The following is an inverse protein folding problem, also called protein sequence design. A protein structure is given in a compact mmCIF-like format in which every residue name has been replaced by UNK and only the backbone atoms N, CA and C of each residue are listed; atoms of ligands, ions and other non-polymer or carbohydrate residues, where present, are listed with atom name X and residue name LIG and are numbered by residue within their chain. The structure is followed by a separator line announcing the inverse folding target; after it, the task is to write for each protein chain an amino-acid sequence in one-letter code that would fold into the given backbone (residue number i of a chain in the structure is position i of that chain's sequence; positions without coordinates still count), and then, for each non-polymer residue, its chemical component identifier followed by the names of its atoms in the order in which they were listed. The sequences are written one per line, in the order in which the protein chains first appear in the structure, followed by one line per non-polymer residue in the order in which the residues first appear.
data_IF_700838094661
#
_entry.id   IF_700838094661
#
_cell.length_a   1.000
_cell.length_b   1.000
_cell.length_c   1.000
_cell.angle_alpha   90.00
_cell.angle_beta   90.00
_cell.angle_gamma   90.00
#
_symmetry.space_group_name_H-M   'P 1'
#
loop_
_entity.id
_entity.type
_entity.pdbx_description
1 polymer ?
#
# COMPACT_ATOMS: atom_id res chain seq x y z
N UNK A 1 29.45 -38.00 -31.47
CA UNK A 1 30.75 -37.74 -31.85
C UNK A 1 31.11 -36.27 -31.97
N UNK A 2 31.54 -35.36 -30.80
CA UNK A 2 32.53 -34.53 -31.42
C UNK A 2 32.49 -33.52 -29.84
N UNK A 3 33.68 -33.93 -29.05
CA UNK A 3 34.18 -33.76 -28.33
C UNK A 3 35.28 -32.32 -28.57
N UNK A 4 35.02 -31.17 -27.76
CA UNK A 4 36.27 -30.22 -27.43
C UNK A 4 35.81 -29.94 -25.92
N UNK A 5 36.56 -30.23 -24.99
CA UNK A 5 38.08 -29.69 -24.69
C UNK A 5 38.04 -28.29 -24.11
N UNK A 6 38.14 -28.34 -22.70
CA UNK A 6 39.43 -27.80 -21.70
C UNK A 6 39.88 -26.06 -22.67
N UNK A 7 40.04 -25.47 -21.15
CA UNK A 7 41.02 -24.03 -20.73
C UNK A 7 41.09 -23.75 -19.90
N UNK A 8 42.35 -24.00 -19.17
CA UNK A 8 42.48 -23.35 -18.21
C UNK A 8 42.57 -22.22 -17.98
N UNK A 9 42.43 -21.12 -17.00
CA UNK A 9 43.20 -20.08 -16.78
C UNK A 9 43.35 -19.88 -15.23
N UNK A 10 44.39 -20.27 -14.63
CA UNK A 10 45.23 -19.27 -14.05
C UNK A 10 45.28 -17.77 -13.77
N UNK A 11 45.34 -17.66 -11.83
CA UNK A 11 45.25 -16.51 -11.50
C UNK A 11 45.76 -15.68 -10.96
N UNK A 12 45.60 -14.59 -10.53
CA UNK A 12 46.60 -13.60 -9.87
C UNK A 12 45.89 -13.23 -8.64
N UNK A 13 46.48 -13.68 -7.29
CA UNK A 13 46.34 -12.99 -6.30
C UNK A 13 47.03 -11.34 -6.26
N UNK A 14 46.23 -10.37 -5.90
CA UNK A 14 46.90 -9.36 -5.23
C UNK A 14 46.18 -9.22 -3.76
N UNK A 15 47.53 -9.84 -3.10
CA UNK A 15 46.94 -9.33 -1.60
C UNK A 15 47.17 -7.31 -1.54
N UNK A 16 45.93 -6.93 -1.19
CA UNK A 16 46.12 -5.56 -0.95
C UNK A 16 46.04 -5.33 0.50
N UNK A 17 47.20 -4.88 1.13
CA UNK A 17 47.16 -4.50 2.66
C UNK A 17 46.15 -3.37 2.92
N UNK A 18 45.01 -3.55 3.26
CA UNK A 18 43.92 -2.40 3.95
C UNK A 18 44.58 -1.94 5.54
N UNK A 19 45.34 -0.73 5.23
CA UNK A 19 45.42 -0.29 6.43
C UNK A 19 44.37 0.79 7.29
N UNK A 20 44.17 -0.17 8.21
CA UNK A 20 42.89 0.57 9.26
C UNK A 20 43.40 1.50 9.78
N UNK A 21 42.12 2.65 9.12
CA UNK A 21 42.12 4.09 9.44
C UNK A 21 41.34 4.16 10.92
N UNK A 22 41.90 4.27 12.21
CA UNK A 22 41.11 4.98 13.11
C UNK A 22 40.53 5.52 12.94
N UNK A 23 39.04 6.01 12.46
CA UNK A 23 38.33 7.22 12.30
C UNK A 23 37.78 7.75 14.05
N UNK A 24 38.32 8.97 14.60
CA UNK A 24 37.85 9.25 15.80
C UNK A 24 36.41 9.22 15.62
N UNK A 25 36.09 8.49 17.06
CA UNK A 25 34.24 8.11 17.45
C UNK A 25 33.95 9.67 17.78
N UNK A 26 33.10 10.02 16.87
CA UNK A 26 31.92 10.92 16.89
C UNK A 26 31.19 11.43 17.90
N UNK A 27 31.42 11.71 18.66
CA UNK A 27 30.68 12.61 19.63
C UNK A 27 29.08 12.01 19.94
N UNK A 28 28.30 11.78 20.48
CA UNK A 28 26.70 11.15 20.16
C UNK A 28 26.43 12.76 19.94
N UNK A 29 25.55 12.95 19.04
CA UNK A 29 24.59 14.18 19.20
C UNK A 29 23.23 14.07 19.90
N UNK A 30 22.87 14.85 20.71
CA UNK A 30 21.42 14.49 21.70
C UNK A 30 20.63 14.42 20.45
N UNK A 31 19.88 13.13 20.64
CA UNK A 31 18.93 12.81 19.56
C UNK A 31 17.75 14.00 20.25
N UNK A 32 17.21 14.86 19.24
CA UNK A 32 16.31 15.31 19.99
C UNK A 32 14.53 14.13 20.12
N UNK A 33 14.40 14.96 21.20
CA UNK A 33 13.31 13.51 21.72
C UNK A 33 11.99 14.30 20.84
N UNK A 34 11.49 13.34 19.85
CA UNK A 34 10.48 13.27 18.85
C UNK A 34 8.80 13.58 20.42
N UNK A 35 8.61 14.88 19.45
CA UNK A 35 7.12 14.86 20.25
C UNK A 35 6.48 14.01 20.76
N UNK A 36 5.63 14.04 21.82
CA UNK A 36 4.98 12.46 22.35
C UNK A 36 3.77 13.08 21.96
N UNK A 37 3.51 12.10 20.95
CA UNK A 37 1.89 12.26 20.11
C UNK A 37 0.95 12.16 20.94
N UNK A 38 -0.42 13.03 21.45
CA UNK A 38 -1.37 12.59 21.99
C UNK A 38 -1.96 11.40 21.95
N UNK A 39 -2.20 10.57 23.18
CA UNK A 39 -2.80 9.38 23.19
C UNK A 39 -4.37 9.67 21.94
N UNK A 40 -4.91 8.83 21.02
CA UNK A 40 -5.70 8.79 20.36
C UNK A 40 -5.49 9.51 18.87
N UNK A 41 -4.19 10.33 18.35
CA UNK A 41 -3.70 10.60 17.11
C UNK A 41 -2.61 9.95 16.78
N UNK A 42 -3.43 9.79 15.54
CA UNK A 42 -2.50 8.67 14.55
C UNK A 42 -0.50 9.48 14.68
N UNK A 43 0.49 8.94 14.81
CA UNK A 43 1.59 9.73 14.35
C UNK A 43 1.95 9.57 13.26
N UNK A 44 1.48 9.01 12.60
CA UNK A 44 1.86 9.42 11.07
C UNK A 44 0.95 10.13 10.26
N UNK A 45 -0.14 10.96 11.27
CA UNK A 45 -0.93 11.94 10.31
C UNK A 45 -0.62 13.27 10.06
N UNK A 46 -0.34 13.44 8.97
CA UNK A 46 0.42 14.40 7.51
C UNK A 46 2.29 13.94 7.69
N UNK A 47 2.66 12.93 7.74
CA UNK A 47 3.51 12.82 7.02
C UNK A 47 3.27 11.31 5.96
N UNK A 48 2.57 10.45 6.64
CA UNK A 48 2.03 9.09 5.28
C UNK A 48 0.68 9.34 5.03
N UNK A 49 0.00 10.09 5.85
CA UNK A 49 -1.78 10.78 5.81
C UNK A 49 -1.82 11.48 5.47
N UNK A 50 -2.37 12.46 3.56
CA UNK A 50 -1.75 13.61 3.28
C UNK A 50 -3.84 13.65 4.16
N UNK A 51 -3.67 15.36 4.50
CA UNK A 51 -4.67 15.88 5.47
C UNK A 51 -5.95 15.20 4.18
N UNK A 52 -7.35 15.02 4.52
CA UNK A 52 -8.00 15.36 3.44
C UNK A 52 -8.48 16.19 3.01
N UNK A 53 -8.91 16.75 1.85
CA UNK A 53 -9.18 17.74 0.90
C UNK A 53 -10.82 17.38 1.19
N UNK A 54 -11.56 16.55 0.62
CA UNK A 54 -12.98 15.80 0.87
C UNK A 54 -12.88 15.28 1.70
N UNK A 55 -14.32 14.77 2.54
CA UNK A 55 -14.64 13.54 3.08
C UNK A 55 -16.07 12.67 2.31
N UNK A 56 -16.00 11.91 2.58
CA UNK A 56 -17.64 10.88 2.52
C UNK A 56 -17.87 10.40 3.49
N UNK A 57 -18.86 9.95 3.55
CA UNK A 57 -19.80 8.32 4.61
C UNK A 57 -20.34 7.55 3.75
N UNK A 58 -19.45 6.24 3.42
CA UNK A 58 -20.26 5.21 3.14
C UNK A 58 -20.90 4.27 3.94
N UNK A 59 -22.47 3.80 4.11
CA UNK A 59 -23.05 3.25 4.98
C UNK A 59 -23.03 2.04 4.22
N UNK A 60 -22.80 0.80 4.70
CA UNK A 60 -22.58 -0.33 4.18
C UNK A 60 -23.45 -1.42 4.80
N UNK A 61 -24.43 -2.32 4.15
CA UNK A 61 -25.42 -3.33 4.67
C UNK A 61 -24.62 -4.57 5.16
N UNK A 62 -23.02 -4.39 4.63
CA UNK A 62 -22.37 -5.79 4.48
C UNK A 62 -21.93 -5.84 5.95
N UNK A 63 -21.94 -6.42 6.60
CA UNK A 63 -21.08 -7.06 8.12
C UNK A 63 -20.17 -7.45 8.26
N UNK A 64 -18.74 -7.02 8.93
CA UNK A 64 -17.79 -7.56 9.14
C UNK A 64 -17.57 -8.95 9.41
N UNK A 65 -16.72 -9.46 8.65
CA UNK A 65 -16.27 -10.87 9.23
C UNK A 65 -15.40 -11.21 10.32
N UNK A 66 -16.14 -11.94 10.75
CA UNK A 66 -15.05 -11.86 12.88
C UNK A 66 -13.56 -12.22 12.97
N UNK A 67 -13.39 -12.87 12.00
CA UNK A 67 -12.17 -13.92 11.83
C UNK A 67 -11.24 -13.20 11.12
N UNK A 68 -12.02 -11.88 10.22
CA UNK A 68 -10.48 -10.51 9.62
C UNK A 68 -9.78 -9.77 10.80
N UNK A 69 -8.53 -10.43 10.61
CA UNK A 69 -7.59 -9.86 11.59
C UNK A 69 -6.28 -8.77 10.71
N UNK A 70 -5.58 -8.54 10.97
CA UNK A 70 -4.61 -7.48 10.55
C UNK A 70 -3.86 -8.30 9.23
N UNK A 71 -2.91 -9.63 9.51
CA UNK A 71 -2.80 -10.47 8.29
C UNK A 71 -3.62 -10.69 7.16
N UNK A 72 -4.67 -10.76 7.13
CA UNK A 72 -5.43 -11.11 6.51
C UNK A 72 -5.80 -9.45 5.31
N UNK A 73 -5.75 -8.80 6.05
CA UNK A 73 -6.09 -7.51 5.34
C UNK A 73 -4.94 -6.96 4.54
N UNK A 74 -3.73 -7.59 5.17
CA UNK A 74 -2.44 -6.84 3.94
C UNK A 74 -2.52 -7.75 3.41
N UNK A 75 -2.87 -8.90 3.13
CA UNK A 75 -2.91 -10.42 2.43
C UNK A 75 -3.74 -9.49 1.53
N UNK A 76 -5.17 -9.25 1.52
CA UNK A 76 -5.78 -8.39 0.50
C UNK A 76 -4.61 -7.27 -0.51
N UNK A 77 -4.29 -6.75 0.41
CA UNK A 77 -3.70 -4.90 -0.32
C UNK A 77 -2.39 -5.79 -1.11
N UNK A 78 -1.75 -6.90 -0.20
CA UNK A 78 -0.50 -7.21 -0.94
C UNK A 78 -1.47 -7.98 -2.44
N UNK A 79 -2.32 -8.69 -2.63
CA UNK A 79 -3.27 -9.53 -3.72
C UNK A 79 -3.26 -7.65 -4.59
N UNK A 80 -3.98 -7.17 -4.43
CA UNK A 80 -4.51 -5.88 -5.03
C UNK A 80 -3.16 -5.16 -5.65
N UNK A 81 -2.36 -4.83 -4.96
CA UNK A 81 -0.82 -4.41 -5.39
C UNK A 81 -0.19 -5.10 -6.10
N UNK A 82 0.14 -6.51 -6.37
CA UNK A 82 0.15 -7.59 -7.02
C UNK A 82 -0.24 -7.92 -8.40
N UNK A 83 -1.49 -7.73 -8.73
CA UNK A 83 -2.17 -7.22 -9.88
C UNK A 83 -1.80 -6.25 -10.43
N UNK A 84 -1.48 -5.17 -9.67
CA UNK A 84 -1.45 -3.67 -10.20
C UNK A 84 -0.30 -3.82 -11.21
N UNK A 85 1.32 -4.16 -10.52
CA UNK A 85 2.29 -4.57 -10.67
C UNK A 85 2.31 -5.71 -11.82
N UNK A 86 1.52 -6.80 -11.91
CA UNK A 86 1.65 -7.82 -13.28
C UNK A 86 0.50 -7.39 -14.06
N UNK A 87 0.17 -6.41 -13.98
CA UNK A 87 -0.69 -5.70 -15.35
C UNK A 87 -0.07 -5.44 -16.61
N UNK A 88 -0.59 -5.91 -17.76
CA UNK A 88 0.51 -5.61 -19.09
C UNK A 88 0.14 -4.10 -19.42
N UNK A 89 -0.78 -3.25 -18.64
CA UNK A 89 -0.70 -1.94 -18.74
C UNK A 89 -0.09 -1.33 -17.36
N UNK A 90 0.78 -0.38 -17.26
CA UNK A 90 1.13 0.30 -16.53
C UNK A 90 -0.15 0.69 -15.56
N UNK A 91 -0.47 0.42 -14.22
CA UNK A 91 -1.62 0.96 -12.82
C UNK A 91 -0.69 2.41 -12.88
N UNK A 92 -1.31 3.90 -12.57
CA UNK A 92 -1.03 4.78 -12.48
C UNK A 92 -1.33 4.80 -10.91
N UNK A 93 -1.08 3.98 -10.07
CA UNK A 93 -1.54 4.12 -8.36
C UNK A 93 -0.89 3.08 -8.01
N UNK A 94 -0.82 3.26 -6.71
CA UNK A 94 -0.21 2.64 -5.21
C UNK A 94 -1.18 2.07 -4.41
N UNK A 95 -1.17 0.97 -3.60
CA UNK A 95 -2.13 0.33 -2.43
C UNK A 95 -1.32 0.40 -1.41
N UNK A 96 -1.73 0.89 0.10
CA UNK A 96 -1.34 0.30 1.03
C UNK A 96 -2.23 0.38 2.09
N UNK A 97 -2.07 -0.64 3.01
CA UNK A 97 -2.62 -0.49 4.11
C UNK A 97 -1.77 -0.15 5.53
N UNK A 98 -3.06 0.68 6.18
CA UNK A 98 -2.38 2.09 7.52
C UNK A 98 -2.93 1.32 8.49
N UNK A 99 -2.74 1.99 9.75
CA UNK A 99 -2.87 1.69 11.37
C UNK A 99 -2.10 0.27 11.92
N UNK A 100 -2.74 0.77 12.96
CA UNK A 100 -2.47 -0.73 14.09
C UNK A 100 -2.56 -2.09 13.55
N UNK A 101 -4.04 -1.98 13.05
CA UNK A 101 -5.33 -2.85 12.38
C UNK A 101 -5.02 -3.24 11.23
N UNK A 102 -3.87 -2.52 10.02
CA UNK A 102 -4.21 -2.31 8.99
C UNK A 102 -5.65 -1.78 8.38
N UNK A 103 -6.60 -1.20 8.81
CA UNK A 103 -8.11 -1.23 8.63
C UNK A 103 -8.21 0.10 7.78
N UNK A 104 -6.99 0.82 7.45
CA UNK A 104 -7.45 2.18 7.15
C UNK A 104 -6.19 1.81 5.06
N UNK A 105 -7.30 1.75 4.27
CA UNK A 105 -6.48 1.86 2.95
C UNK A 105 -5.98 3.22 2.24
N UNK A 106 -4.75 3.22 2.09
CA UNK A 106 -4.80 4.09 1.11
C UNK A 106 -4.24 3.85 -0.71
N UNK A 107 -4.65 4.74 -1.42
CA UNK A 107 -4.80 4.23 -2.66
C UNK A 107 -3.96 5.94 -3.01
N UNK A 108 -2.66 6.16 -3.74
CA UNK A 108 -1.75 7.08 -3.82
C UNK A 108 -1.65 6.92 -6.00
N UNK A 109 -1.79 8.66 -6.25
CA UNK A 109 -1.81 8.44 -7.55
C UNK A 109 0.03 8.32 -8.23
N UNK A 110 0.64 8.06 -8.90
CA UNK A 110 2.17 7.78 -9.08
C UNK A 110 2.50 8.93 -10.36
N UNK A 111 0.91 8.97 -10.89
CA UNK A 111 1.45 9.98 -12.18
C UNK A 111 0.81 11.21 -12.04
N UNK A 112 1.42 12.14 -12.65
CA UNK A 112 0.85 13.71 -12.01
C UNK A 112 -0.64 13.72 -12.84
N UNK A 113 -1.52 14.06 -12.09
CA UNK A 113 -2.73 14.51 -12.52
C UNK A 113 -3.63 13.45 -12.62
N UNK A 114 -3.24 12.16 -12.77
CA UNK A 114 -4.28 11.36 -12.32
C UNK A 114 -4.81 11.13 -11.47
N UNK A 115 -4.76 11.30 -9.90
CA UNK A 115 -6.15 11.32 -8.75
C UNK A 115 -6.04 12.68 -8.81
N UNK A 116 -6.16 13.35 -9.38
CA UNK A 116 -6.24 15.26 -9.01
C UNK A 116 -7.52 15.62 -8.80
N UNK A 117 -8.69 14.74 -9.68
CA UNK A 117 -9.96 15.32 -9.00
C UNK A 117 -10.93 13.88 -7.98
N UNK A 118 -11.88 14.27 -7.61
CA UNK A 118 -12.70 13.70 -7.15
C UNK A 118 -13.26 12.86 -8.06
N UNK A 119 -13.88 13.25 -9.17
CA UNK A 119 -14.64 12.15 -9.81
C UNK A 119 -13.27 11.38 -10.58
N UNK A 120 -12.01 11.49 -10.85
CA UNK A 120 -11.03 10.31 -11.53
C UNK A 120 -10.94 9.18 -10.20
N UNK A 121 -10.50 10.11 -8.80
CA UNK A 121 -10.73 9.05 -7.70
C UNK A 121 -12.27 7.97 -7.85
N UNK A 122 -13.43 8.39 -7.88
CA UNK A 122 -14.66 8.01 -8.29
C UNK A 122 -14.71 6.69 -9.36
N UNK A 123 -14.31 6.99 -10.37
CA UNK A 123 -14.17 6.40 -11.57
C UNK A 123 -13.03 5.37 -11.20
N UNK A 124 -11.65 5.19 -10.28
CA UNK A 124 -10.74 4.14 -9.78
C UNK A 124 -11.39 2.96 -9.09
N UNK A 125 -12.39 3.42 -8.21
CA UNK A 125 -13.07 3.29 -7.57
C UNK A 125 -14.04 2.13 -8.08
N UNK A 126 -15.16 2.59 -8.84
CA UNK A 126 -15.99 2.13 -9.76
C UNK A 126 -15.24 0.77 -10.69
N UNK A 127 -14.18 0.82 -10.89
CA UNK A 127 -13.11 -0.09 -11.58
C UNK A 127 -12.61 -1.03 -10.73
N UNK A 128 -12.25 -0.85 -9.51
CA UNK A 128 -12.18 -1.58 -8.76
C UNK A 128 -12.87 -2.60 -8.07
N UNK A 129 -14.40 -1.89 -7.97
CA UNK A 129 -15.75 -2.66 -7.93
C UNK A 129 -15.73 -3.79 -8.86
N UNK A 130 -15.68 -3.11 -10.13
CA UNK A 130 -15.71 -4.53 -11.39
C UNK A 130 -14.77 -5.38 -11.39
N UNK A 131 -13.56 -5.51 -10.91
CA UNK A 131 -12.13 -5.94 -10.56
C UNK A 131 -12.40 -6.78 -9.17
N UNK A 132 -13.28 -6.16 -8.53
CA UNK A 132 -13.35 -7.07 -7.04
C UNK A 132 -14.41 -7.63 -7.28
N UNK A 133 -15.87 -7.69 -7.97
CA UNK A 133 -16.16 -8.95 -8.52
C UNK A 133 -15.76 -9.85 -9.19
N UNK A 134 -14.96 -10.01 -10.10
CA UNK A 134 -14.56 -10.96 -10.47
C UNK A 134 -13.54 -11.91 -9.95
N UNK A 135 -12.98 -11.00 -8.07
CA UNK A 135 -12.16 -12.18 -7.79
C UNK A 135 -12.38 -13.07 -7.53
N UNK A 136 -11.40 -14.20 -7.33
CA UNK A 136 -12.26 -15.63 -6.90
C UNK A 136 -12.86 -15.32 -5.15
N UNK A 137 -12.09 -14.60 -4.66
CA UNK A 137 -12.62 -14.06 -3.16
C UNK A 137 -13.49 -13.81 -2.91
N UNK A 138 -14.29 -13.22 -4.19
CA UNK A 138 -15.96 -12.67 -3.87
C UNK A 138 -16.43 -13.94 -4.54
N UNK A 139 -16.09 -14.69 -5.86
CA UNK A 139 -17.35 -15.52 -6.13
C UNK A 139 -17.29 -16.53 -5.16
N UNK A 140 -16.05 -16.74 -4.19
CA UNK A 140 -16.18 -17.82 -2.87
C UNK A 140 -17.57 -17.09 -1.88
N UNK A 141 -17.23 -15.98 -1.94
CA UNK A 141 -17.60 -16.03 -0.49
C UNK A 141 -19.52 -15.56 -0.56
N UNK A 142 -19.67 -15.60 -2.04
CA UNK A 142 -21.43 -15.06 -2.25
C UNK A 142 -21.39 -13.55 -2.26
N UNK A 143 -20.64 -12.57 -2.29
CA UNK A 143 -21.18 -11.52 -2.47
C UNK A 143 -22.18 -10.74 -3.08
N UNK A 144 -23.28 -10.19 -2.96
CA UNK A 144 -24.43 -9.70 -4.12
C UNK A 144 -23.78 -8.99 -4.96
N UNK A 145 -24.67 -9.35 -6.03
CA UNK A 145 -23.90 -8.96 -7.22
C UNK A 145 -24.38 -7.45 -7.44
N UNK A 146 -24.59 -6.19 -6.64
CA UNK A 146 -24.99 -5.04 -6.51
C UNK A 146 -24.02 -4.66 -5.97
N UNK A 147 -23.16 -5.33 -5.11
CA UNK A 147 -22.05 -5.32 -4.30
C UNK A 147 -20.63 -3.81 -4.40
N UNK A 148 -20.39 -3.11 -3.90
CA UNK A 148 -19.23 -1.96 -4.19
C UNK A 148 -17.64 -2.28 -3.78
N UNK A 149 -17.08 -1.73 -4.30
CA UNK A 149 -16.10 -1.71 -3.34
C UNK A 149 -15.74 -1.51 -2.14
N UNK A 150 -16.20 -0.90 -1.51
CA UNK A 150 -16.68 -0.30 -0.29
C UNK A 150 -17.31 -1.16 0.99
N UNK A 151 -18.21 -2.17 -0.02
CA UNK A 151 -18.97 -3.60 0.78
C UNK A 151 -18.12 -3.97 0.97
N UNK A 152 -17.69 -4.85 0.25
CA UNK A 152 -16.07 -4.78 0.93
C UNK A 152 -14.89 -4.81 1.45
N UNK A 153 -14.54 -3.58 1.72
CA UNK A 153 -13.66 -3.71 2.39
C UNK A 153 -14.38 -3.40 3.49
N UNK A 154 -15.66 -3.06 3.97
CA UNK A 154 -16.55 -3.41 5.07
C UNK A 154 -16.25 -4.82 5.71
N UNK A 155 -16.90 -5.62 4.94
CA UNK A 155 -16.64 -7.43 4.95
C UNK A 155 -15.39 -7.52 5.28
N UNK A 156 -13.88 -7.11 4.82
CA UNK A 156 -12.67 -7.19 4.90
C UNK A 156 -12.20 -6.21 6.74
N UNK A 157 -12.88 -5.20 7.31
CA UNK A 157 -13.05 -4.86 8.33
C UNK A 157 -11.54 -3.48 8.20
N UNK A 158 -12.49 -2.83 6.90
CA UNK A 158 -11.86 -1.51 6.95
C UNK A 158 -12.64 -0.44 7.21
N UNK A 159 -12.12 0.50 8.29
CA UNK A 159 -12.84 1.45 8.64
C UNK A 159 -12.76 2.86 7.47
N UNK A 160 -11.86 2.73 6.58
CA UNK A 160 -11.66 4.14 5.49
C UNK A 160 -10.86 3.63 4.29
N UNK A 161 -11.18 4.64 3.58
CA UNK A 161 -10.34 4.75 2.18
C UNK A 161 -9.91 5.97 2.09
N UNK A 162 -8.32 6.03 1.52
CA UNK A 162 -7.85 7.47 1.17
C UNK A 162 -7.38 7.63 0.00
N UNK A 163 -8.04 8.16 -0.58
CA UNK A 163 -6.87 8.17 -1.87
C UNK A 163 -6.57 9.93 -2.07
N UNK A 164 -5.48 9.85 -2.49
CA UNK A 164 -4.48 10.86 -2.98
C UNK A 164 -3.92 11.04 -4.55
N UNK A 165 -3.85 12.10 -4.85
CA UNK A 165 -2.64 12.43 -6.42
C UNK A 165 -0.88 12.52 -5.77
N UNK A 166 -1.06 12.85 -4.27
CA UNK A 166 0.00 13.12 -3.61
C UNK A 166 1.09 14.00 -3.83
N UNK A 167 0.00 14.89 -3.83
CA UNK A 167 0.12 16.72 -4.16
C UNK A 167 -0.83 16.84 -3.38
N UNK A 168 -1.92 17.55 -3.94
CA UNK A 168 -2.84 18.45 -3.37
C UNK A 168 -4.45 18.03 -3.13
N UNK A 169 -4.88 16.94 -3.02
CA UNK A 169 -5.73 16.51 -4.22
C UNK A 169 -5.87 14.96 -2.81
N UNK A 170 -6.87 15.28 -1.34
CA UNK A 170 -7.21 13.98 -0.74
C UNK A 170 -8.19 13.22 -0.48
N UNK A 171 -8.89 12.73 -0.97
CA UNK A 171 -10.50 12.04 -0.86
C UNK A 171 -10.34 10.95 0.15
N UNK A 172 -11.54 11.44 1.37
CA UNK A 172 -11.22 10.01 2.77
C UNK A 172 -12.58 9.92 1.88
N UNK A 173 -13.07 8.25 2.34
CA UNK A 173 -14.40 7.84 2.24
C UNK A 173 -14.10 7.19 3.40
N UNK A 174 -14.94 7.77 4.83
CA UNK A 174 -14.89 6.38 5.79
C UNK A 174 -16.51 5.18 5.75
N UNK A 175 -15.91 4.29 6.17
CA UNK A 175 -16.96 3.23 5.76
C UNK A 175 -17.66 2.70 6.97
N UNK A 176 -18.94 2.76 7.00
CA UNK A 176 -19.65 2.29 8.64
C UNK A 176 -20.33 1.33 7.88
#
# INVERSE_FOLDING_TARGET
MKTFAASLAVGLLLAVSASAQTKPAAKPTPTAATPATPPGEDRYVGYYYPKPTSTEVFESQMKTIETMDRPQRIQFVTVVSQGTIQSAYRVPYAVFAKGDKADKMIIVGLQAGELNTVYRMRALLANMTTMSRLSPFFQEKTVAEDATFFDLLKLLGFQSVTITDGEKTTHQVTIK
#
